data_IF_583249715759
#
_entry.id   IF_583249715759
#
_cell.length_a   1.000
_cell.length_b   1.000
_cell.length_c   1.000
_cell.angle_alpha   90.00
_cell.angle_beta   90.00
_cell.angle_gamma   90.00
#
_symmetry.space_group_name_H-M   'P 1'
#
loop_
_entity.id
_entity.type
_entity.pdbx_description
1 polymer ?
#
# COMPACT_ATOMS: atom_id res chain seq x y z
N UNK A 1 -27.07 -41.16 -6.45
CA UNK A 1 -27.23 -40.14 -6.86
C UNK A 1 -28.04 -38.78 -6.11
N UNK A 2 -28.84 -38.86 -5.71
CA UNK A 2 -29.51 -37.57 -5.06
C UNK A 2 -28.30 -37.18 -4.55
N UNK A 3 -27.87 -37.95 -3.78
CA UNK A 3 -26.75 -36.63 -2.20
C UNK A 3 -25.77 -35.99 -3.01
N UNK A 4 -25.27 -36.67 -3.81
CA UNK A 4 -23.76 -35.90 -4.37
C UNK A 4 -24.49 -34.78 -5.36
N UNK A 5 -25.62 -34.82 -5.86
CA UNK A 5 -26.44 -33.84 -6.84
C UNK A 5 -26.75 -32.24 -5.99
N UNK A 6 -27.11 -33.03 -4.85
CA UNK A 6 -27.17 -32.29 -3.28
C UNK A 6 -25.99 -31.17 -2.82
N UNK A 7 -25.41 -32.10 -3.06
CA UNK A 7 -23.80 -31.47 -2.76
C UNK A 7 -22.96 -30.85 -3.69
N UNK A 8 -23.55 -31.25 -4.78
CA UNK A 8 -22.61 -30.47 -6.27
C UNK A 8 -23.44 -28.76 -5.99
N UNK A 9 -24.86 -29.19 -6.08
CA UNK A 9 -25.22 -27.94 -6.10
C UNK A 9 -25.30 -26.50 -4.70
N UNK A 10 -24.75 -27.66 -3.53
CA UNK A 10 -24.93 -26.76 -2.58
C UNK A 10 -23.58 -26.01 -2.53
N UNK A 11 -22.16 -26.99 -3.19
CA UNK A 11 -21.21 -26.32 -3.14
C UNK A 11 -21.35 -25.14 -4.26
N UNK A 12 -22.27 -25.06 -5.32
CA UNK A 12 -21.82 -24.19 -6.37
C UNK A 12 -22.35 -23.01 -6.10
N UNK A 13 -23.33 -23.51 -5.18
CA UNK A 13 -24.58 -22.93 -4.52
C UNK A 13 -23.60 -21.32 -3.64
N UNK A 14 -22.82 -22.22 -2.57
CA UNK A 14 -21.86 -21.66 -2.36
C UNK A 14 -20.73 -20.62 -2.54
N UNK A 15 -20.32 -21.02 -3.02
CA UNK A 15 -19.10 -20.15 -4.25
C UNK A 15 -20.04 -19.02 -4.91
N UNK A 16 -21.17 -19.12 -5.46
CA UNK A 16 -21.92 -17.73 -5.97
C UNK A 16 -22.15 -16.96 -4.67
N UNK A 17 -22.39 -17.89 -3.46
CA UNK A 17 -23.09 -16.30 -2.33
C UNK A 17 -21.66 -15.98 -1.92
N UNK A 18 -20.94 -16.36 -1.74
CA UNK A 18 -19.55 -16.06 -1.14
C UNK A 18 -18.98 -14.68 -2.16
N UNK A 19 -19.05 -15.52 -3.52
CA UNK A 19 -18.61 -14.34 -4.07
C UNK A 19 -19.20 -13.12 -4.46
N UNK A 20 -20.43 -13.08 -4.14
CA UNK A 20 -21.67 -12.07 -4.25
C UNK A 20 -21.61 -11.31 -3.02
N UNK A 21 -21.76 -11.81 -1.65
CA UNK A 21 -21.02 -11.64 -0.54
C UNK A 21 -20.01 -10.68 -0.25
N UNK A 22 -18.86 -11.39 -0.70
CA UNK A 22 -17.85 -10.65 -0.77
C UNK A 22 -17.59 -9.43 -1.41
N UNK A 23 -17.76 -9.06 -2.80
CA UNK A 23 -18.01 -8.02 -3.69
C UNK A 23 -18.90 -6.71 -2.89
N UNK A 24 -19.86 -7.09 -2.14
CA UNK A 24 -20.89 -6.35 -1.41
C UNK A 24 -20.42 -5.65 -0.31
N UNK A 25 -19.35 -6.36 0.59
CA UNK A 25 -18.92 -6.70 1.51
C UNK A 25 -17.41 -5.40 0.93
N UNK A 26 -16.97 -5.11 0.09
CA UNK A 26 -15.53 -4.43 -0.25
C UNK A 26 -15.88 -2.84 0.15
N UNK A 27 -14.80 -2.41 1.22
CA UNK A 27 -14.85 -1.01 1.53
C UNK A 27 -14.17 -0.25 0.13
N UNK A 28 -14.94 0.70 -0.36
CA UNK A 28 -14.44 1.65 -1.61
C UNK A 28 -15.67 0.96 -2.57
N UNK A 29 -16.63 0.26 -2.69
CA UNK A 29 -17.06 -0.31 -3.34
C UNK A 29 -16.42 -1.12 -4.32
N UNK A 30 -17.12 -2.80 -5.03
CA UNK A 30 -16.53 -3.28 -5.88
C UNK A 30 -17.26 -2.71 -7.82
N UNK A 31 -16.08 -2.85 -8.54
CA UNK A 31 -16.70 -2.36 -10.26
C UNK A 31 -16.03 -3.35 -11.04
N UNK A 32 -17.10 -3.55 -11.84
CA UNK A 32 -16.57 -4.51 -12.91
C UNK A 32 -16.02 -3.87 -14.06
N UNK A 33 -15.33 -2.25 -13.98
CA UNK A 33 -14.89 -1.34 -14.70
C UNK A 33 -13.52 -2.10 -15.37
N UNK A 34 -12.42 -2.34 -13.95
CA UNK A 34 -11.27 -3.22 -14.36
C UNK A 34 -11.59 -4.71 -15.52
N UNK A 35 -12.45 -4.99 -14.71
CA UNK A 35 -12.19 -6.29 -15.70
C UNK A 35 -13.17 -6.43 -17.12
N UNK A 36 -13.85 -5.42 -17.24
CA UNK A 36 -14.12 -4.94 -18.79
C UNK A 36 -12.83 -4.52 -19.60
N UNK A 37 -12.07 -3.41 -19.25
CA UNK A 37 -11.31 -2.98 -19.47
C UNK A 37 -9.74 -3.93 -19.77
N UNK A 38 -10.32 -4.88 -19.05
CA UNK A 38 -9.55 -6.19 -19.01
C UNK A 38 -9.47 -7.03 -20.25
N UNK A 39 -10.82 -6.93 -20.81
CA UNK A 39 -11.43 -8.21 -21.95
C UNK A 39 -10.35 -8.24 -22.94
N UNK A 40 -10.36 -9.78 -23.18
CA UNK A 40 -9.73 -10.07 -24.52
C UNK A 40 -10.16 -10.69 -25.25
N UNK A 41 -10.00 -11.12 -26.46
CA UNK A 41 -10.42 -12.18 -27.20
C UNK A 41 -11.77 -11.11 -28.74
N UNK A 42 -12.44 -11.99 -28.94
CA UNK A 42 -13.06 -11.40 -30.26
C UNK A 42 -14.04 -10.15 -29.88
N UNK A 43 -14.80 -10.51 -28.67
CA UNK A 43 -15.58 -9.47 -27.94
C UNK A 43 -15.04 -8.74 -27.22
N UNK A 44 -13.72 -8.12 -27.10
CA UNK A 44 -13.17 -7.37 -26.03
C UNK A 44 -13.54 -5.52 -26.76
N UNK A 45 -13.35 -5.48 -27.99
CA UNK A 45 -14.34 -4.80 -28.35
C UNK A 45 -15.31 -3.97 -27.74
N UNK A 46 -16.43 -4.59 -27.53
CA UNK A 46 -17.34 -4.37 -27.17
C UNK A 46 -17.50 -4.53 -25.42
N UNK A 47 -17.23 -5.08 -25.00
CA UNK A 47 -16.52 -5.01 -23.37
C UNK A 47 -15.88 -3.91 -23.17
N UNK A 48 -15.04 -3.16 -24.15
CA UNK A 48 -14.32 -2.20 -23.57
C UNK A 48 -15.22 -0.95 -23.87
N UNK A 49 -15.85 -0.93 -24.65
CA UNK A 49 -16.94 0.04 -25.34
C UNK A 49 -18.06 0.18 -24.02
N UNK A 50 -18.83 -0.88 -23.47
CA UNK A 50 -18.96 -0.70 -22.14
C UNK A 50 -18.70 -0.51 -20.89
N UNK A 51 -17.44 -0.76 -20.77
CA UNK A 51 -16.80 0.05 -19.66
C UNK A 51 -16.37 1.80 -19.86
N UNK A 52 -16.69 2.31 -20.84
CA UNK A 52 -16.65 3.56 -21.42
C UNK A 52 -18.01 3.91 -20.98
N UNK A 53 -19.30 3.81 -20.69
CA UNK A 53 -20.48 3.84 -20.24
C UNK A 53 -20.67 4.25 -19.08
N UNK A 54 -20.53 5.03 -18.14
CA UNK A 54 -20.92 4.87 -16.63
C UNK A 54 -21.49 4.52 -16.34
N UNK A 55 -23.42 4.76 -16.77
CA UNK A 55 -24.29 3.98 -16.22
C UNK A 55 -24.47 2.65 -16.93
N UNK A 56 -23.67 1.94 -17.57
CA UNK A 56 -23.68 0.50 -18.34
C UNK A 56 -22.88 0.01 -17.14
N UNK A 57 -22.05 0.36 -16.33
CA UNK A 57 -20.86 0.10 -15.13
C UNK A 57 -21.78 0.08 -13.99
N UNK A 58 -22.00 0.91 -13.51
CA UNK A 58 -22.99 1.09 -12.30
C UNK A 58 -24.32 -0.39 -12.41
N UNK A 59 -24.59 -0.25 -13.45
CA UNK A 59 -25.92 -1.16 -13.58
C UNK A 59 -25.45 -3.05 -13.54
N UNK A 60 -24.06 -3.05 -14.03
CA UNK A 60 -23.55 -3.69 -14.13
C UNK A 60 -22.83 -4.55 -13.11
N UNK A 61 -22.61 -3.46 -12.13
CA UNK A 61 -21.77 -3.38 -10.76
C UNK A 61 -23.05 -4.27 -9.83
N UNK A 62 -24.12 -3.60 -9.98
CA UNK A 62 -25.42 -3.94 -9.36
C UNK A 62 -25.88 -5.05 -9.72
N UNK A 63 -26.26 -5.50 -11.13
CA UNK A 63 -26.46 -6.78 -11.39
C UNK A 63 -25.75 -8.03 -11.16
N UNK A 64 -24.46 -7.99 -11.44
CA UNK A 64 -23.32 -9.00 -10.43
C UNK A 64 -23.39 -8.87 -9.44
N UNK A 65 -23.44 -8.29 -8.55
CA UNK A 65 -23.62 -8.40 -6.76
C UNK A 65 -25.01 -9.06 -6.71
N UNK A 66 -25.73 -8.64 -6.90
CA UNK A 66 -27.48 -9.20 -6.65
C UNK A 66 -27.61 -10.28 -7.07
N UNK A 67 -27.03 -10.85 -8.73
CA UNK A 67 -27.37 -11.88 -9.01
C UNK A 67 -26.32 -12.73 -9.02
N UNK A 68 -25.08 -12.63 -8.16
CA UNK A 68 -24.42 -13.64 -7.64
C UNK A 68 -24.75 -13.95 -5.86
N UNK A 69 -25.29 -13.09 -5.55
CA UNK A 69 -26.20 -13.67 -4.06
C UNK A 69 -27.59 -14.11 -4.48
N UNK A 70 -27.98 -13.91 -4.92
CA UNK A 70 -29.45 -14.54 -5.57
C UNK A 70 -29.59 -16.09 -6.21
N UNK A 71 -28.29 -15.84 -7.13
CA UNK A 71 -27.79 -17.41 -7.89
C UNK A 71 -27.52 -18.64 -6.46
N UNK A 72 -26.88 -17.86 -5.41
CA UNK A 72 -26.09 -18.40 -4.71
C UNK A 72 -27.18 -19.09 -3.51
N UNK A 73 -28.28 -18.18 -3.24
CA UNK A 73 -29.12 -18.03 -2.12
C UNK A 73 -30.32 -19.28 -2.59
N UNK A 74 -30.52 -19.39 -4.10
CA UNK A 74 -31.30 -20.23 -4.66
C UNK A 74 -31.08 -21.42 -5.06
N UNK A 75 -29.70 -21.73 -5.48
CA UNK A 75 -28.98 -22.94 -4.89
C UNK A 75 -28.58 -24.00 -4.27
N UNK A 76 -28.29 -22.96 -3.14
CA UNK A 76 -28.01 -23.41 -1.46
C UNK A 76 -29.45 -24.05 -0.85
N UNK A 77 -30.34 -22.93 -1.18
CA UNK A 77 -32.01 -23.47 -0.63
C UNK A 77 -32.85 -24.54 -1.47
N UNK A 78 -32.46 -24.30 -2.62
CA UNK A 78 -33.05 -25.70 -3.42
C UNK A 78 -34.04 -24.51 -4.25
N UNK A 79 -34.61 -23.75 -3.65
CA UNK A 79 -35.55 -22.73 -3.96
C UNK A 79 -35.34 -22.04 -5.29
N UNK A 80 -36.07 -22.42 -6.80
CA UNK A 80 -35.99 -22.56 -7.77
C UNK A 80 -34.75 -22.59 -9.00
N UNK A 81 -34.08 -23.70 -7.98
CA UNK A 81 -32.78 -23.81 -8.45
C UNK A 81 -32.37 -24.20 -9.64
N UNK A 82 -33.39 -24.65 -10.52
CA UNK A 82 -32.90 -24.58 -12.14
C UNK A 82 -32.72 -23.47 -12.76
N UNK A 83 -33.98 -21.89 -12.28
CA UNK A 83 -33.75 -21.28 -12.70
C UNK A 83 -32.40 -20.46 -13.00
N UNK A 84 -31.92 -20.57 -11.13
CA UNK A 84 -30.71 -20.17 -10.53
C UNK A 84 -29.58 -20.51 -11.59
N UNK A 85 -29.95 -21.84 -11.92
CA UNK A 85 -28.80 -22.33 -12.71
C UNK A 85 -28.88 -21.99 -14.14
N UNK A 86 -29.58 -21.57 -14.68
CA UNK A 86 -29.82 -20.94 -15.78
C UNK A 86 -29.08 -19.72 -16.14
N UNK A 87 -29.31 -18.91 -15.08
CA UNK A 87 -29.11 -17.39 -15.06
C UNK A 87 -27.58 -17.57 -14.34
N UNK A 88 -26.92 -18.79 -13.86
CA UNK A 88 -25.14 -18.81 -13.45
C UNK A 88 -24.68 -19.37 -14.98
N UNK A 89 -25.35 -19.85 -15.45
CA UNK A 89 -24.59 -20.74 -16.66
C UNK A 89 -24.34 -19.36 -17.98
N UNK A 90 -25.59 -18.40 -17.64
CA UNK A 90 -25.78 -17.25 -18.66
C UNK A 90 -24.50 -15.98 -18.05
N UNK A 91 -24.49 -16.10 -16.57
CA UNK A 91 -23.42 -15.32 -16.07
C UNK A 91 -21.90 -15.78 -16.12
N UNK A 92 -21.67 -17.33 -16.34
CA UNK A 92 -20.19 -17.54 -16.12
C UNK A 92 -19.55 -17.56 -17.65
N UNK A 93 -21.05 -17.61 -18.31
CA UNK A 93 -20.58 -17.56 -20.24
C UNK A 93 -20.14 -15.47 -20.45
N UNK A 94 -21.00 -15.02 -20.40
CA UNK A 94 -20.69 -13.77 -20.02
C UNK A 94 -18.84 -13.57 -19.55
N UNK A 95 -18.52 -14.13 -18.59
CA UNK A 95 -17.13 -13.81 -17.71
C UNK A 95 -16.09 -14.83 -18.83
N UNK A 96 -16.74 -15.91 -19.04
CA UNK A 96 -15.91 -16.68 -20.40
C UNK A 96 -15.60 -15.77 -21.62
N UNK A 97 -16.59 -15.23 -22.25
CA UNK A 97 -16.52 -14.23 -23.65
C UNK A 97 -15.60 -12.89 -23.04
N UNK A 98 -15.72 -12.68 -21.66
CA UNK A 98 -15.39 -11.00 -21.45
C UNK A 98 -13.44 -11.60 -21.33
N UNK A 99 -12.99 -12.63 -20.97
CA UNK A 99 -11.60 -13.01 -20.34
C UNK A 99 -11.44 -14.53 -21.03
N UNK A 100 -11.80 -14.74 -21.91
CA UNK A 100 -10.87 -16.67 -22.93
C UNK A 100 -9.57 -16.77 -22.57
N UNK A 101 -9.84 -18.03 -22.17
CA UNK A 101 -8.50 -18.77 -22.52
C UNK A 101 -7.85 -18.72 -23.50
N UNK A 102 -6.25 -17.91 -23.39
CA UNK A 102 -5.52 -17.56 -24.55
C UNK A 102 -5.23 -19.30 -24.29
N UNK A 103 -5.11 -19.80 -25.67
CA UNK A 103 -5.23 -21.18 -26.22
C UNK A 103 -3.64 -21.79 -26.42
N UNK A 104 -2.50 -20.72 -26.19
CA UNK A 104 -1.42 -21.29 -26.58
C UNK A 104 -0.35 -20.53 -25.44
N UNK A 105 -0.80 -18.52 -25.37
CA UNK A 105 0.12 -18.29 -24.04
C UNK A 105 0.18 -18.65 -22.85
N UNK A 106 -0.47 -19.34 -21.95
CA UNK A 106 -0.38 -19.66 -20.98
C UNK A 106 -0.74 -21.43 -20.62
N UNK A 107 -0.33 -22.23 -21.60
CA UNK A 107 -0.83 -23.39 -21.50
C UNK A 107 -0.01 -24.13 -20.82
N UNK A 108 0.76 -24.02 -19.79
CA UNK A 108 1.45 -24.14 -18.74
C UNK A 108 1.75 -23.83 -17.82
N UNK A 109 1.48 -22.52 -17.58
CA UNK A 109 1.60 -21.54 -16.19
C UNK A 109 0.95 -22.26 -15.21
N UNK A 110 0.23 -23.12 -15.06
CA UNK A 110 -1.04 -23.38 -13.90
C UNK A 110 -1.14 -22.43 -13.07
N UNK A 111 -1.01 -21.35 -13.32
CA UNK A 111 -1.75 -19.98 -12.46
C UNK A 111 -3.46 -19.74 -12.88
N UNK A 112 -3.79 -19.71 -11.48
CA UNK A 112 -5.48 -18.96 -11.52
C UNK A 112 -6.68 -19.98 -12.15
N UNK A 113 -6.34 -21.52 -12.48
CA UNK A 113 -6.82 -22.54 -12.76
C UNK A 113 -7.28 -22.45 -14.45
N UNK A 114 -6.60 -21.83 -15.42
CA UNK A 114 -6.60 -22.00 -16.43
C UNK A 114 -6.14 -23.46 -16.78
N UNK A 115 -6.89 -24.45 -17.42
CA UNK A 115 -6.59 -25.57 -17.93
C UNK A 115 -6.89 -25.79 -19.54
N UNK A 116 -5.83 -24.81 -20.52
CA UNK A 116 -5.80 -24.82 -21.69
C UNK A 116 -7.14 -24.14 -22.22
N UNK A 117 -8.28 -24.83 -22.57
CA UNK A 117 -9.37 -24.10 -23.01
C UNK A 117 -10.46 -24.10 -21.68
N UNK A 118 -10.12 -25.07 -21.11
CA UNK A 118 -11.14 -25.34 -19.85
C UNK A 118 -11.00 -24.34 -18.69
N UNK A 119 -11.77 -23.55 -18.38
CA UNK A 119 -11.46 -22.82 -17.26
C UNK A 119 -12.48 -23.44 -15.79
N UNK A 120 -11.96 -22.58 -14.35
CA UNK A 120 -12.72 -22.16 -13.78
C UNK A 120 -14.52 -21.81 -13.98
N UNK A 121 -14.94 -21.28 -14.83
CA UNK A 121 -16.22 -20.77 -15.66
C UNK A 121 -16.72 -21.50 -16.40
N UNK A 122 -16.15 -22.42 -16.90
CA UNK A 122 -16.27 -23.26 -17.34
C UNK A 122 -17.11 -24.81 -17.03
N UNK A 123 -16.50 -25.07 -15.87
CA UNK A 123 -16.30 -26.29 -15.14
C UNK A 123 -17.75 -26.37 -14.41
N UNK A 124 -17.68 -24.43 -13.81
CA UNK A 124 -18.81 -24.31 -13.09
C UNK A 124 -20.14 -24.47 -13.90
N UNK A 125 -20.06 -23.84 -15.23
CA UNK A 125 -20.94 -24.23 -15.96
C UNK A 125 -21.37 -25.47 -16.64
N UNK A 126 -20.59 -26.05 -16.66
CA UNK A 126 -20.72 -28.04 -16.52
C UNK A 126 -21.68 -28.31 -15.43
N UNK A 127 -21.28 -27.96 -14.13
CA UNK A 127 -21.74 -28.57 -13.15
C UNK A 127 -23.23 -27.68 -12.98
N UNK A 128 -23.76 -26.60 -13.46
CA UNK A 128 -25.01 -25.89 -13.08
C UNK A 128 -25.90 -26.45 -14.41
N UNK A 129 -25.10 -27.01 -15.66
CA UNK A 129 -26.04 -27.98 -16.32
C UNK A 129 -26.49 -28.95 -16.01
N UNK A 130 -25.89 -29.71 -15.33
CA UNK A 130 -26.07 -30.92 -14.42
C UNK A 130 -27.64 -30.90 -13.55
N UNK A 131 -27.19 -29.38 -12.83
CA UNK A 131 -28.24 -29.38 -11.55
C UNK A 131 -29.39 -28.01 -12.56
N UNK A 132 -29.10 -27.80 -13.70
CA UNK A 132 -30.66 -27.59 -14.28
C UNK A 132 -31.61 -28.85 -15.25
N UNK A 133 -30.71 -29.79 -15.45
CA UNK A 133 -31.43 -30.72 -16.40
C UNK A 133 -31.86 -31.90 -15.75
N UNK A 134 -31.49 -32.27 -14.44
CA UNK A 134 -31.90 -33.36 -13.51
C UNK A 134 -32.82 -33.17 -12.65
N UNK A 135 -33.96 -33.89 -12.28
CA UNK A 135 -35.19 -33.59 -11.94
C UNK A 135 -35.25 -33.84 -10.13
N UNK A 136 -34.40 -34.12 -9.83
CA UNK A 136 -33.68 -34.66 -8.04
C UNK A 136 -34.30 -33.70 -7.56
N UNK A 137 -35.01 -32.28 -7.33
CA UNK A 137 -35.41 -31.39 -6.59
C UNK A 137 -37.20 -31.65 -6.20
N UNK A 138 -37.24 -32.94 -5.58
CA UNK A 138 -38.81 -33.03 -5.11
C UNK A 138 -38.61 -33.41 -3.37
N UNK A 139 -39.25 -32.48 -3.12
CA UNK A 139 -39.46 -32.61 -1.70
C UNK A 139 -38.95 -31.08 -1.07
N UNK A 140 -39.64 -30.82 -0.66
CA UNK A 140 -39.56 -28.98 0.26
C UNK A 140 -38.47 -29.50 1.33
N UNK A 141 -38.90 -30.13 1.98
CA UNK A 141 -37.96 -30.29 3.28
C UNK A 141 -36.77 -31.26 3.30
N UNK A 142 -36.63 -32.38 2.00
CA UNK A 142 -35.23 -32.73 1.95
C UNK A 142 -34.47 -31.54 1.19
N UNK A 143 -35.02 -30.72 0.58
CA UNK A 143 -34.44 -29.79 -0.12
C UNK A 143 -33.57 -28.73 0.64
N UNK A 144 -35.15 -28.02 1.50
CA UNK A 144 -34.13 -26.90 2.57
C UNK A 144 -33.56 -26.99 3.21
N UNK A 145 -33.40 -28.39 4.29
CA UNK A 145 -32.51 -28.94 5.08
C UNK A 145 -31.01 -28.46 5.21
N UNK A 146 -30.77 -29.58 4.09
CA UNK A 146 -29.07 -29.28 4.16
C UNK A 146 -29.01 -27.51 4.04
N UNK A 147 -29.62 -27.26 3.22
CA UNK A 147 -29.17 -25.24 2.77
C UNK A 147 -29.48 -24.36 4.32
N UNK A 148 -30.13 -24.58 5.05
CA UNK A 148 -30.21 -23.89 5.89
C UNK A 148 -29.28 -24.35 6.96
N UNK A 149 -29.27 -25.70 6.92
CA UNK A 149 -27.50 -25.84 7.78
C UNK A 149 -26.06 -25.09 7.37
N UNK A 150 -26.20 -25.21 5.89
CA UNK A 150 -24.98 -25.06 5.44
C UNK A 150 -25.06 -22.81 6.04
N UNK A 151 -26.11 -22.11 5.41
CA UNK A 151 -26.26 -21.16 5.93
C UNK A 151 -26.64 -20.53 7.24
N UNK A 152 -26.42 -21.16 8.01
CA UNK A 152 -26.58 -21.25 9.49
C UNK A 152 -24.68 -21.38 10.10
N UNK A 153 -24.38 -22.02 9.20
CA UNK A 153 -22.77 -22.66 9.56
C UNK A 153 -22.09 -21.31 8.72
N UNK A 154 -22.65 -21.05 7.54
CA UNK A 154 -21.74 -19.72 7.10
C UNK A 154 -21.98 -18.46 7.81
N UNK A 155 -23.21 -18.10 8.51
CA UNK A 155 -23.86 -17.27 9.23
C UNK A 155 -22.36 -17.18 10.74
N UNK A 156 -22.48 -18.21 11.20
CA UNK A 156 -21.56 -18.96 12.43
C UNK A 156 -20.15 -18.62 12.18
N UNK A 157 -19.77 -19.07 10.95
CA UNK A 157 -18.61 -18.51 10.41
C UNK A 157 -17.81 -17.08 10.23
N UNK A 158 -18.79 -16.73 9.48
CA UNK A 158 -18.88 -15.26 9.67
C UNK A 158 -18.80 -14.48 10.73
N UNK A 159 -19.80 -14.81 11.77
CA UNK A 159 -19.95 -14.17 13.18
C UNK A 159 -18.42 -13.94 13.90
N UNK A 160 -18.06 -15.58 14.07
CA UNK A 160 -16.45 -16.36 14.55
C UNK A 160 -15.74 -14.70 14.32
N UNK A 161 -15.55 -14.74 12.89
CA UNK A 161 -14.39 -14.44 11.89
C UNK A 161 -14.84 -12.77 12.25
N UNK A 162 -16.02 -11.83 12.20
CA UNK A 162 -15.97 -10.37 12.91
C UNK A 162 -15.69 -10.07 14.32
N UNK A 163 -16.01 -11.53 15.06
CA UNK A 163 -15.98 -11.42 16.52
C UNK A 163 -14.08 -11.63 17.04
N UNK A 164 -13.48 -12.52 15.72
CA UNK A 164 -12.13 -12.11 16.00
C UNK A 164 -11.24 -11.55 15.58
N UNK A 165 -12.12 -10.31 15.39
CA UNK A 165 -11.89 -8.98 14.61
C UNK A 165 -11.11 -9.30 13.05
N UNK A 166 -11.68 -10.52 12.21
CA UNK A 166 -11.18 -10.91 10.66
C UNK A 166 -11.82 -10.14 9.75
N UNK A 167 -12.72 -9.33 9.72
CA UNK A 167 -13.36 -8.27 8.70
C UNK A 167 -12.13 -7.03 8.58
N UNK A 168 -10.46 -7.16 9.15
CA UNK A 168 -9.43 -6.27 8.98
C UNK A 168 -9.50 -5.49 7.43
N UNK A 169 -9.57 -4.72 6.66
CA UNK A 169 -9.23 -4.54 5.72
C UNK A 169 -8.50 -5.49 4.67
N UNK A 170 -8.32 -6.61 4.37
CA UNK A 170 -7.15 -7.21 3.62
C UNK A 170 -7.53 -6.69 2.05
N UNK A 171 -7.31 -5.73 1.75
CA UNK A 171 -6.86 -4.89 0.37
C UNK A 171 -6.27 -6.24 -0.23
N UNK A 172 -7.04 -7.37 -0.72
CA UNK A 172 -6.86 -8.77 -1.51
C UNK A 172 -7.36 -8.01 -2.81
N UNK A 173 -5.83 -7.98 -3.87
CA UNK A 173 -5.69 -6.80 -5.21
C UNK A 173 -5.90 -8.31 -5.48
N UNK A 174 -6.61 -8.70 -6.11
CA UNK A 174 -7.26 -9.28 -7.59
C UNK A 174 -7.07 -8.67 -8.17
N UNK A 175 -6.64 -9.46 -9.70
CA UNK A 175 -6.48 -9.03 -11.23
C UNK A 175 -7.50 -8.03 -11.38
N UNK A 176 -8.39 -8.41 -10.79
CA UNK A 176 -9.99 -7.67 -11.57
C UNK A 176 -10.24 -6.38 -10.19
N UNK A 177 -9.31 -6.21 -9.63
CA UNK A 177 -9.39 -4.82 -8.48
C UNK A 177 -7.97 -3.99 -8.18
N UNK A 178 -7.27 -4.07 -9.56
CA UNK A 178 -6.14 -3.10 -9.65
C UNK A 178 -6.81 -1.56 -9.19
N UNK A 179 -6.50 -1.13 -8.29
CA UNK A 179 -6.75 0.31 -8.13
C UNK A 179 -6.16 1.28 -9.15
N UNK A 180 -6.49 1.66 -9.85
CA UNK A 180 -5.65 2.87 -10.71
C UNK A 180 -5.21 3.72 -9.61
N UNK A 181 -4.36 4.01 -9.57
CA UNK A 181 -3.64 5.27 -8.70
C UNK A 181 -3.59 6.87 -9.54
N UNK A 182 -4.49 7.57 -9.47
CA UNK A 182 -4.59 8.61 -9.99
C UNK A 182 -3.70 9.48 -9.69
N UNK A 183 -3.05 10.13 -10.60
CA UNK A 183 -1.73 11.19 -10.53
C UNK A 183 -2.11 12.17 -10.17
N UNK A 184 -1.59 12.56 -8.79
CA UNK A 184 -2.17 13.94 -8.18
C UNK A 184 -0.90 14.95 -8.51
N UNK A 185 -1.50 15.60 -9.83
CA UNK A 185 -0.99 17.08 -10.33
C UNK A 185 -0.88 18.11 -9.35
N UNK A 186 0.58 18.99 -9.65
CA UNK A 186 0.73 19.91 -9.00
C UNK A 186 0.07 21.29 -9.00
N UNK A 187 -1.05 21.25 -10.00
CA UNK A 187 -2.28 22.49 -9.42
C UNK A 187 -3.16 21.44 -8.56
N UNK A 188 -3.13 20.21 -8.27
CA UNK A 188 -4.02 20.12 -7.28
C UNK A 188 -3.58 20.25 -5.85
N UNK A 189 -2.14 20.66 -5.68
CA UNK A 189 -1.42 20.79 -4.62
C UNK A 189 -2.31 21.90 -3.50
N UNK A 190 -2.77 21.47 -1.88
CA UNK A 190 -3.43 21.75 -1.51
C UNK A 190 -2.66 23.46 -0.49
N UNK A 191 -1.29 23.09 -0.30
CA UNK A 191 -0.40 23.60 0.39
C UNK A 191 0.16 23.51 0.41
N UNK A 192 2.10 24.16 0.33
CA UNK A 192 3.17 23.75 0.37
C UNK A 192 3.31 23.05 1.88
N UNK A 193 4.23 22.66 1.86
CA UNK A 193 5.09 22.15 3.28
C UNK A 193 5.62 23.43 3.59
N UNK A 194 5.31 23.49 5.15
CA UNK A 194 6.18 24.79 5.71
C UNK A 194 6.85 24.44 7.23
N UNK A 195 6.75 23.17 7.58
CA UNK A 195 7.55 22.72 8.44
C UNK A 195 9.28 22.78 8.42
N UNK A 196 10.48 23.74 9.55
CA UNK A 196 11.80 23.31 9.16
C UNK A 196 12.22 23.00 10.34
N UNK A 197 13.71 22.18 9.65
CA UNK A 197 13.99 21.91 10.73
C UNK A 197 15.61 22.71 10.56
N UNK A 198 16.24 22.56 11.50
CA UNK A 198 17.51 22.61 11.21
C UNK A 198 18.57 22.07 12.13
N UNK A 199 20.07 21.88 11.51
CA UNK A 199 21.16 21.12 11.79
C UNK A 199 22.22 22.34 11.90
N UNK A 200 22.83 22.72 12.82
CA UNK A 200 23.92 23.64 13.00
C UNK A 200 23.83 24.69 12.63
N UNK A 201 22.64 25.30 12.36
CA UNK A 201 22.44 26.92 11.33
C UNK A 201 22.03 26.85 10.42
N UNK A 202 21.92 25.24 9.47
CA UNK A 202 21.61 25.09 8.01
C UNK A 202 20.45 24.85 8.47
N UNK A 203 19.22 25.94 7.81
CA UNK A 203 17.99 25.30 7.70
C UNK A 203 17.32 24.77 6.52
N UNK A 204 16.65 24.21 6.52
CA UNK A 204 15.77 22.95 5.73
C UNK A 204 14.26 22.12 5.62
N UNK A 205 13.69 21.99 5.14
CA UNK A 205 12.32 21.60 4.83
C UNK A 205 12.83 20.22 6.06
N UNK A 206 11.72 20.15 7.28
CA UNK A 206 11.43 18.84 7.82
C UNK A 206 11.07 17.81 6.97
N UNK A 207 10.73 17.61 5.95
CA UNK A 207 10.12 16.74 5.24
C UNK A 207 11.40 16.99 4.14
N UNK A 208 11.69 15.94 3.95
CA UNK A 208 13.51 15.47 2.88
C UNK A 208 13.13 14.70 1.62
N UNK A 209 13.59 14.76 0.98
CA UNK A 209 14.10 13.92 0.11
C UNK A 209 14.34 12.96 -0.13
N UNK A 210 14.35 11.65 0.20
CA UNK A 210 15.24 10.40 -0.12
C UNK A 210 15.83 10.02 -1.38
N UNK A 211 17.19 9.53 -1.53
CA UNK A 211 18.26 9.14 -2.37
C UNK A 211 18.29 7.98 -2.89
N UNK A 212 17.59 6.97 -2.25
CA UNK A 212 17.93 5.57 -2.44
C UNK A 212 16.63 5.23 -3.71
N UNK A 213 15.78 5.41 -3.89
CA UNK A 213 14.77 5.52 -5.42
C UNK A 213 15.66 5.96 -6.20
N UNK A 214 15.89 7.22 -6.08
CA UNK A 214 16.83 7.77 -7.22
C UNK A 214 17.89 7.53 -7.81
N UNK A 215 19.01 6.50 -6.91
CA UNK A 215 19.97 5.79 -7.18
C UNK A 215 19.59 4.54 -7.27
N UNK A 216 18.24 3.73 -7.47
CA UNK A 216 17.72 2.69 -7.74
C UNK A 216 17.71 1.75 -6.65
N UNK A 217 17.82 1.74 -5.58
CA UNK A 217 17.87 1.17 -4.61
C UNK A 217 16.64 1.20 -3.84
N UNK A 218 15.32 0.08 -4.25
CA UNK A 218 14.29 -0.02 -4.34
C UNK A 218 13.59 -0.93 -2.99
N UNK A 219 14.81 -1.62 -2.78
CA UNK A 219 14.62 -2.45 -1.85
C UNK A 219 13.19 -3.18 -1.59
N UNK A 220 12.79 -3.47 -2.66
CA UNK A 220 11.72 -4.05 -3.14
C UNK A 220 11.10 -5.75 -2.74
N UNK A 221 11.95 -6.33 -2.24
CA UNK A 221 12.11 -7.88 -1.76
C UNK A 221 12.53 -9.08 -2.67
N UNK A 222 11.21 -9.39 -3.13
CA UNK A 222 11.22 -10.52 -4.56
C UNK A 222 11.32 -9.83 -5.87
N UNK A 223 11.24 -8.62 -5.89
CA UNK A 223 11.42 -7.79 -7.35
C UNK A 223 12.37 -7.32 -7.90
N UNK A 224 13.02 -8.06 -7.61
CA UNK A 224 14.76 -7.96 -8.28
C UNK A 224 14.70 -6.94 -9.66
N UNK A 225 14.05 -6.76 -10.06
CA UNK A 225 14.16 -5.80 -11.44
C UNK A 225 13.59 -4.58 -10.89
N UNK A 226 13.09 -4.26 -9.63
CA UNK A 226 12.71 -2.88 -9.34
C UNK A 226 13.76 -2.03 -9.25
N UNK A 227 15.02 -1.95 -8.71
CA UNK A 227 15.90 -1.44 -8.38
C UNK A 227 16.28 -0.69 -10.02
N UNK A 228 16.45 -1.64 -11.34
CA UNK A 228 17.21 -1.06 -12.84
C UNK A 228 15.82 -0.68 -13.27
N UNK A 229 14.38 -0.57 -12.69
CA UNK A 229 12.98 0.26 -13.19
C UNK A 229 13.52 1.41 -12.52
N UNK A 230 13.87 1.06 -11.16
CA UNK A 230 13.67 2.83 -10.37
C UNK A 230 14.94 3.84 -10.82
N UNK A 231 16.05 2.89 -11.43
CA UNK A 231 17.32 3.74 -12.12
C UNK A 231 17.10 4.50 -13.24
N UNK A 232 16.33 3.17 -14.50
CA UNK A 232 15.81 4.17 -15.34
C UNK A 232 14.98 5.01 -15.59
N UNK A 233 14.12 5.04 -14.55
CA UNK A 233 12.86 5.95 -14.46
C UNK A 233 13.33 7.50 -13.67
N UNK A 234 14.42 7.44 -12.82
CA UNK A 234 14.62 8.61 -12.32
C UNK A 234 15.69 8.95 -12.83
N UNK A 235 15.94 8.41 -14.26
CA UNK A 235 16.97 9.55 -15.38
C UNK A 235 16.96 10.50 -15.45
N UNK A 236 17.60 11.28 -16.33
CA UNK A 236 16.76 12.96 -17.11
C UNK A 236 15.68 13.56 -16.76
N UNK A 237 14.76 13.57 -17.59
CA UNK A 237 13.58 14.39 -17.15
C UNK A 237 12.68 13.68 -16.10
N UNK A 238 12.88 12.37 -15.33
CA UNK A 238 12.31 12.25 -14.39
C UNK A 238 12.78 13.16 -13.03
N UNK A 239 14.31 13.34 -12.65
CA UNK A 239 14.90 13.76 -12.03
C UNK A 239 14.74 14.94 -11.80
N UNK A 240 14.43 15.64 -13.00
CA UNK A 240 14.47 17.28 -13.11
C UNK A 240 12.80 17.50 -12.56
N UNK A 241 11.96 16.79 -13.02
CA UNK A 241 10.33 16.96 -12.20
C UNK A 241 10.35 16.56 -11.27
N UNK A 242 10.70 15.58 -10.43
CA UNK A 242 10.95 15.37 -9.21
C UNK A 242 11.55 16.27 -8.38
N UNK A 243 12.65 16.77 -8.44
CA UNK A 243 12.96 18.26 -8.07
C UNK A 243 12.14 19.51 -7.94
N UNK A 244 11.70 19.90 -9.20
CA UNK A 244 10.49 20.86 -9.12
C UNK A 244 9.57 20.70 -8.48
N UNK A 245 9.13 19.48 -8.29
CA UNK A 245 7.56 19.26 -7.46
C UNK A 245 7.96 19.12 -5.83
N UNK A 246 9.07 18.58 -5.77
CA UNK A 246 9.75 19.25 -4.21
C UNK A 246 9.75 20.54 -4.32
N UNK A 247 10.80 21.22 -4.94
CA UNK A 247 10.80 22.80 -4.34
C UNK A 247 9.50 23.43 -4.46
N UNK A 248 8.17 23.46 -5.70
CA UNK A 248 7.03 23.80 -5.49
C UNK A 248 6.02 22.98 -4.38
N UNK A 249 6.24 21.90 -3.79
CA UNK A 249 5.42 21.74 -2.79
C UNK A 249 6.26 21.50 -1.48
N UNK A 250 7.16 23.18 -0.90
CA UNK A 250 8.02 22.84 -0.26
C UNK A 250 9.35 22.63 0.60
N UNK A 251 9.52 21.40 -0.60
CA UNK A 251 10.59 20.21 0.03
C UNK A 251 11.92 20.98 -0.74
N UNK A 252 12.83 21.51 0.17
CA UNK A 252 14.07 22.20 -0.06
C UNK A 252 15.35 21.25 0.43
N UNK A 253 14.88 20.12 0.83
CA UNK A 253 16.49 19.50 1.21
C UNK A 253 16.12 18.10 0.95
N UNK A 254 17.38 17.84 0.47
CA UNK A 254 17.88 16.04 -0.38
C UNK A 254 18.78 15.46 0.29
N UNK A 255 18.70 13.82 0.65
CA UNK A 255 19.90 13.11 1.15
C UNK A 255 20.06 12.10 0.72
N UNK A 256 21.28 12.16 0.02
CA UNK A 256 21.44 11.96 -1.63
C UNK A 256 22.96 11.26 -1.70
N UNK A 257 23.16 10.34 -2.84
CA UNK A 257 24.85 9.69 -3.23
C UNK A 257 25.14 11.47 -3.94
N UNK A 258 26.41 11.62 -3.53
CA UNK A 258 27.12 12.66 -4.29
C UNK A 258 27.12 12.60 -5.55
N UNK A 259 26.94 11.63 -6.33
CA UNK A 259 26.81 11.58 -7.96
C UNK A 259 25.38 12.48 -8.66
N UNK A 260 24.41 12.36 -7.82
CA UNK A 260 23.06 13.26 -8.02
C UNK A 260 23.18 14.78 -7.36
N UNK A 261 24.03 15.21 -7.16
CA UNK A 261 24.32 16.67 -6.48
C UNK A 261 24.36 17.37 -7.94
N UNK A 262 25.25 17.24 -8.88
CA UNK A 262 25.16 18.14 -9.84
C UNK A 262 23.95 18.53 -10.57
N UNK A 263 23.64 17.46 -11.19
CA UNK A 263 21.98 17.38 -11.53
C UNK A 263 21.27 17.85 -11.24
N UNK A 264 21.12 17.44 -9.55
CA UNK A 264 19.86 18.08 -9.16
C UNK A 264 20.02 19.37 -8.41
N UNK A 265 21.11 19.69 -8.38
CA UNK A 265 21.39 21.23 -8.56
C UNK A 265 21.01 22.13 -9.71
N UNK A 266 21.50 21.52 -10.95
CA UNK A 266 20.75 22.15 -12.08
C UNK A 266 19.46 21.91 -12.47
N UNK A 267 18.60 21.12 -12.29
CA UNK A 267 17.33 20.96 -12.26
C UNK A 267 16.74 21.91 -10.92
N UNK A 268 17.55 22.04 -10.06
CA UNK A 268 16.61 23.36 -8.61
C UNK A 268 16.64 24.22 -9.24
N UNK A 269 17.84 24.72 -10.03
CA UNK A 269 18.47 26.28 -10.90
C UNK A 269 17.33 26.25 -11.58
N UNK A 270 16.76 25.30 -12.65
CA UNK A 270 16.22 25.48 -13.72
C UNK A 270 14.58 25.95 -13.11
N UNK A 271 14.32 25.45 -11.94
CA UNK A 271 13.30 25.20 -11.20
C UNK A 271 12.92 27.12 -10.35
N UNK A 272 13.95 27.43 -10.58
CA UNK A 272 13.93 28.70 -9.57
C UNK A 272 13.80 28.72 -8.15
N UNK A 273 14.88 27.01 -7.81
CA UNK A 273 14.87 27.51 -6.29
C UNK A 273 16.32 27.13 -6.25
N UNK A 274 16.71 26.13 -5.00
CA UNK A 274 18.09 25.86 -4.36
C UNK A 274 17.68 24.52 -3.84
N UNK A 275 18.44 23.60 -3.40
CA UNK A 275 18.34 22.37 -2.65
C UNK A 275 19.35 22.16 -1.62
N UNK A 276 19.08 22.19 -0.20
CA UNK A 276 19.90 22.17 1.01
C UNK A 276 20.75 20.51 0.54
N UNK A 277 21.71 20.49 0.05
CA UNK A 277 21.90 18.89 -0.40
C UNK A 277 23.03 18.46 0.81
N UNK A 278 22.41 16.93 1.96
CA UNK A 278 23.39 16.49 2.00
C UNK A 278 23.77 15.11 1.47
N UNK A 279 24.62 14.78 1.36
CA UNK A 279 26.06 13.44 0.53
C UNK A 279 26.24 12.89 1.86
N UNK A 280 25.62 11.54 0.98
CA UNK A 280 26.30 10.25 1.46
C UNK A 280 27.47 9.85 0.47
N UNK A 281 28.91 9.98 1.92
CA UNK A 281 29.97 9.66 1.56
C UNK A 281 30.49 8.13 1.50
N UNK A 282 31.18 7.74 1.15
CA UNK A 282 32.02 6.11 1.44
C UNK A 282 33.65 6.79 1.69
N UNK A 283 34.31 7.86 1.90
CA UNK A 283 35.62 8.16 1.94
C UNK A 283 35.75 9.50 1.80
N UNK A 284 36.66 10.02 1.96
CA UNK A 284 37.20 12.17 1.99
C UNK A 284 37.22 12.17 0.60
N UNK A 285 37.52 11.56 -0.10
CA UNK A 285 37.02 11.81 -1.82
C UNK A 285 36.19 12.27 -2.15
N UNK A 286 34.72 11.55 -2.05
CA UNK A 286 32.89 11.66 -1.97
C UNK A 286 32.99 12.88 -1.28
N UNK A 287 33.53 13.07 0.22
CA UNK A 287 33.00 14.39 0.88
C UNK A 287 33.95 15.66 0.04
N UNK A 288 34.78 15.23 -0.34
CA UNK A 288 35.24 16.74 -1.23
C UNK A 288 34.96 16.81 -2.22
N UNK A 289 34.34 16.31 -2.96
CA UNK A 289 33.30 16.33 -4.59
C UNK A 289 32.27 17.10 -3.54
N UNK A 290 31.69 16.52 -3.03
CA UNK A 290 30.61 16.71 -2.44
C UNK A 290 30.63 18.51 -1.86
N UNK A 291 31.75 19.09 -1.23
CA UNK A 291 31.88 19.61 -0.99
C UNK A 291 32.28 20.82 -2.10
N UNK A 292 32.47 20.61 -2.61
CA UNK A 292 33.24 21.58 -4.23
C UNK A 292 31.94 21.50 -4.86
N UNK A 293 30.86 20.80 -4.87
CA UNK A 293 29.46 20.68 -5.53
C UNK A 293 28.92 21.71 -4.74
N UNK A 294 29.27 22.16 -3.39
CA UNK A 294 28.13 23.49 -2.95
C UNK A 294 27.36 22.41 -1.83
N UNK A 295 27.37 21.08 -1.47
CA UNK A 295 26.73 20.18 -0.54
C UNK A 295 26.46 21.07 0.85
N UNK A 296 25.39 20.99 1.51
CA UNK A 296 25.48 21.54 2.87
C UNK A 296 26.23 21.03 3.52
N UNK A 297 25.63 19.63 3.61
CA UNK A 297 26.33 18.75 4.72
C UNK A 297 26.72 17.34 3.94
N UNK A 298 27.62 16.61 4.60
CA UNK A 298 27.57 15.01 4.49
C UNK A 298 27.77 13.89 5.94
N UNK A 299 27.39 12.89 5.03
CA UNK A 299 27.77 11.74 6.26
C UNK A 299 28.11 10.63 5.81
N UNK A 300 28.19 10.18 6.85
CA UNK A 300 29.33 8.51 6.22
C UNK A 300 27.85 7.82 5.95
N UNK A 301 28.05 6.60 4.83
CA UNK A 301 27.33 6.04 4.55
C UNK A 301 26.59 5.07 5.36
N UNK A 302 25.60 4.49 5.96
CA UNK A 302 24.83 3.75 6.81
C UNK A 302 25.47 2.55 7.06
N UNK A 303 25.15 1.83 5.90
CA UNK A 303 25.95 0.49 5.46
C UNK A 303 27.38 -0.10 5.78
N UNK A 304 28.67 0.98 5.61
CA UNK A 304 29.72 1.09 6.33
C UNK A 304 29.90 1.81 7.12
N UNK A 305 29.18 2.76 7.93
CA UNK A 305 28.98 2.49 9.37
C UNK A 305 28.75 1.32 9.94
N UNK A 306 27.78 0.72 9.31
CA UNK A 306 27.38 -0.35 10.41
C UNK A 306 28.24 -1.84 9.86
N UNK A 307 28.95 -1.87 8.69
CA UNK A 307 30.11 -2.79 8.65
C UNK A 307 31.32 -2.92 9.37
N UNK A 308 31.70 -1.26 9.36
CA UNK A 308 32.62 -1.32 10.57
C UNK A 308 32.53 -1.32 12.22
N UNK A 309 31.19 -0.79 12.83
CA UNK A 309 30.79 -1.26 13.99
C UNK A 309 30.82 -2.70 14.17
N UNK A 310 30.25 -3.63 13.36
CA UNK A 310 29.88 -5.22 13.71
C UNK A 310 31.14 -5.64 13.71
N UNK A 311 32.21 -4.93 12.92
CA UNK A 311 33.95 -5.61 13.09
C UNK A 311 34.60 -4.72 14.15
N UNK A 312 33.88 -4.03 14.98
CA UNK A 312 34.51 -3.53 16.22
C UNK A 312 35.79 -2.23 15.65
N UNK A 313 35.69 -2.11 14.33
CA UNK A 313 37.12 -1.61 13.73
C UNK A 313 36.26 0.10 14.25
N UNK A 314 36.14 0.50 15.29
CA UNK A 314 36.70 1.58 16.38
C UNK A 314 37.29 2.60 15.54
N UNK A 315 38.39 2.47 15.52
CA UNK A 315 39.85 3.29 14.56
C UNK A 315 39.12 3.88 13.42
N UNK A 316 38.88 2.72 12.47
CA UNK A 316 38.49 3.34 11.04
C UNK A 316 37.78 4.20 10.72
N UNK A 317 36.24 3.70 11.57
CA UNK A 317 35.00 4.62 11.75
C UNK A 317 35.00 6.02 12.17
N UNK A 318 36.22 5.83 13.50
CA UNK A 318 36.07 7.34 13.97
C UNK A 318 37.21 8.70 12.40
N UNK A 319 38.28 7.63 11.97
CA UNK A 319 39.48 8.08 11.19
C UNK A 319 38.57 8.51 9.87
N UNK A 320 37.05 7.84 9.16
CA UNK A 320 36.62 7.93 8.51
C UNK A 320 35.42 9.86 8.69
N UNK A 321 35.08 9.76 9.69
CA UNK A 321 33.66 10.77 10.87
C UNK A 321 34.88 12.28 10.49
N UNK A 322 36.45 11.75 10.86
CA UNK A 322 37.52 12.70 11.19
C UNK A 322 37.71 13.38 9.57
N UNK A 323 37.84 12.71 8.60
CA UNK A 323 37.64 12.82 7.53
C UNK A 323 37.08 13.68 6.44
N UNK A 324 35.42 13.12 7.15
CA UNK A 324 34.50 14.11 6.52
C UNK A 324 34.27 15.42 7.44
N UNK A 325 34.56 15.52 8.50
CA UNK A 325 34.74 16.78 9.70
C UNK A 325 35.99 17.99 8.80
N UNK A 326 36.73 17.17 8.03
CA UNK A 326 37.83 18.00 7.76
C UNK A 326 37.60 18.46 6.68
N UNK A 327 36.67 18.23 5.81
CA UNK A 327 35.98 19.01 4.90
C UNK A 327 35.62 20.49 4.88
N UNK A 328 35.10 20.67 6.29
CA UNK A 328 34.25 21.87 7.08
C UNK A 328 32.60 22.10 6.63
N UNK A 329 32.46 21.02 6.09
CA UNK A 329 31.04 20.44 5.82
C UNK A 329 30.46 20.11 7.50
N UNK A 330 28.95 20.01 7.52
CA UNK A 330 28.68 19.40 8.66
C UNK A 330 28.48 17.76 8.17
N UNK A 331 28.95 17.47 8.83
CA UNK A 331 29.61 16.05 9.19
C UNK A 331 28.94 15.18 10.07
N UNK A 332 27.90 14.05 9.25
CA UNK A 332 27.15 13.11 9.94
C UNK A 332 28.04 11.94 9.91
N UNK A 333 27.31 10.94 10.65
CA UNK A 333 26.97 9.73 10.74
C UNK A 333 26.04 8.75 9.86
N UNK A 334 26.07 7.84 9.42
CA UNK A 334 24.88 7.19 8.87
C UNK A 334 24.83 5.99 9.58
N UNK A 335 23.61 5.26 10.27
CA UNK A 335 23.55 4.20 10.77
C UNK A 335 21.60 3.35 10.26
N UNK A 336 21.80 2.57 9.87
CA UNK A 336 20.95 1.29 9.83
C UNK A 336 20.53 0.89 11.32
N UNK A 337 21.11 1.05 11.79
CA UNK A 337 20.76 0.05 13.33
C UNK A 337 21.31 0.95 14.53
N UNK A 338 20.37 1.36 15.63
CA UNK A 338 21.04 2.08 16.56
C UNK A 338 22.19 1.55 17.24
N UNK A 339 22.69 0.11 17.01
CA UNK A 339 23.35 -0.07 18.14
C UNK A 339 25.10 0.50 17.28
N UNK A 340 24.78 0.93 16.11
CA UNK A 340 26.03 1.08 15.39
C UNK A 340 26.38 2.90 16.28
N UNK A 341 24.88 3.65 16.13
CA UNK A 341 24.90 4.30 17.10
C UNK A 341 25.29 4.83 18.47
N UNK A 342 25.31 3.56 19.26
CA UNK A 342 25.86 3.01 19.90
C UNK A 342 27.41 3.37 20.35
N UNK A 343 27.73 1.73 19.82
CA UNK A 343 29.22 1.59 19.21
C UNK A 343 29.88 3.17 18.84
N UNK A 344 29.10 4.29 17.69
CA UNK A 344 29.68 5.43 17.83
C UNK A 344 30.25 5.94 19.07
N UNK A 345 28.90 6.14 19.83
CA UNK A 345 29.33 7.14 20.94
C UNK A 345 29.97 6.74 22.37
N UNK A 346 29.72 5.35 22.30
CA UNK A 346 30.99 4.49 23.15
C UNK A 346 32.51 4.76 23.07
N UNK A 347 32.53 5.07 21.60
CA UNK A 347 34.08 5.53 21.22
C UNK A 347 34.71 6.41 20.43
N UNK A 348 33.46 7.43 21.29
CA UNK A 348 34.29 8.54 21.02
C UNK A 348 34.01 9.29 19.60
N UNK A 349 32.98 8.86 18.60
CA UNK A 349 32.55 9.04 17.96
C UNK A 349 31.74 10.51 17.52
N UNK A 350 32.00 11.64 17.36
CA UNK A 350 30.67 12.59 17.87
C UNK A 350 30.68 13.30 16.60
N UNK A 351 29.62 12.85 15.40
CA UNK A 351 29.23 13.91 14.69
C UNK A 351 28.19 15.22 14.81
N UNK A 352 27.70 16.37 14.22
CA UNK A 352 27.17 16.85 13.85
C UNK A 352 25.59 16.74 13.82
N UNK A 353 25.53 15.47 13.18
CA UNK A 353 23.84 15.16 13.30
C UNK A 353 24.24 13.81 12.77
N UNK A 354 23.12 12.71 13.48
CA UNK A 354 23.10 10.86 12.97
C UNK A 354 21.92 11.17 11.65
N UNK A 355 21.92 10.04 11.19
CA UNK A 355 21.08 9.71 10.01
C UNK A 355 21.24 7.88 10.03
N UNK A 356 19.76 8.00 10.58
CA UNK A 356 19.35 6.93 11.09
C UNK A 356 18.26 6.00 10.44
N UNK A 357 18.11 4.73 9.99
CA UNK A 357 17.18 3.83 9.37
C UNK A 357 15.65 3.47 10.60
N UNK A 358 14.70 4.19 10.30
CA UNK A 358 13.27 4.56 10.99
C UNK A 358 12.46 4.48 10.95
N UNK A 359 11.29 3.24 11.09
CA UNK A 359 10.25 3.06 10.42
C UNK A 359 9.27 2.18 11.57
N UNK A 360 7.77 2.55 11.33
CA UNK A 360 6.88 1.42 12.04
C UNK A 360 7.02 0.13 11.77
N UNK A 361 6.42 -0.48 12.48
CA UNK A 361 6.11 -2.30 11.82
C UNK A 361 5.02 -2.30 11.88
N UNK A 362 4.10 -1.21 11.79
CA UNK A 362 2.77 -1.11 11.00
C UNK A 362 2.43 -1.68 10.05
N UNK A 363 2.74 -2.85 9.41
CA UNK A 363 2.99 -3.16 7.67
C UNK A 363 2.75 -5.09 7.60
N UNK A 364 2.13 -5.10 6.76
CA UNK A 364 2.20 -6.70 6.88
C UNK A 364 3.24 -7.68 6.76
N UNK A 365 4.66 -7.09 6.45
CA UNK A 365 5.45 -8.01 6.00
C UNK A 365 6.46 -7.52 7.12
N UNK A 366 6.13 -6.93 8.17
CA UNK A 366 6.90 -7.04 9.49
C UNK A 366 6.64 -7.80 10.42
N UNK A 367 6.22 -9.01 10.02
CA UNK A 367 6.61 -10.58 11.04
C UNK A 367 7.55 -11.07 11.69
N UNK A 368 8.34 -10.83 10.76
CA UNK A 368 10.06 -11.28 10.96
C UNK A 368 10.58 -10.48 11.97
N UNK A 369 10.88 -10.74 12.99
CA UNK A 369 12.39 -10.46 14.21
C UNK A 369 13.52 -10.16 13.78
N UNK A 370 13.93 -10.35 12.31
CA UNK A 370 15.37 -10.13 12.38
C UNK A 370 15.17 -8.99 11.09
N UNK A 371 16.77 -8.83 11.05
CA UNK A 371 16.84 -7.55 9.99
C UNK A 371 16.46 -8.20 8.40
N UNK A 372 15.76 -7.87 7.58
CA UNK A 372 15.84 -8.13 5.98
C UNK A 372 15.70 -6.90 5.16
N UNK A 373 15.54 -7.45 3.83
CA UNK A 373 15.47 -6.08 2.74
C UNK A 373 14.56 -4.97 2.93
N UNK A 374 13.52 -4.96 3.84
CA UNK A 374 12.66 -3.89 4.29
C UNK A 374 12.40 -3.62 5.20
N UNK A 375 13.02 -4.58 6.39
CA UNK A 375 13.07 -4.44 7.96
C UNK A 375 14.37 -3.90 8.65
N UNK A 376 14.77 -2.49 8.40
CA UNK A 376 16.21 -1.71 9.22
C UNK A 376 15.66 -2.17 10.14
N UNK A 377 14.83 -1.65 11.04
CA UNK A 377 14.55 -1.27 12.35
C UNK A 377 13.18 -2.16 13.25
N UNK A 378 13.88 -3.10 13.99
CA UNK A 378 13.40 -4.01 14.43
C UNK A 378 12.54 -3.63 15.78
N UNK A 379 13.26 -2.87 16.56
CA UNK A 379 12.65 -2.27 17.58
C UNK A 379 12.52 -0.84 17.03
N UNK A 380 12.10 -0.06 16.63
CA UNK A 380 11.47 1.54 16.56
C UNK A 380 11.47 1.87 18.58
N UNK A 381 10.90 1.75 19.10
CA UNK A 381 10.86 2.34 20.45
C UNK A 381 12.29 2.26 21.06
N UNK A 382 12.70 1.21 21.16
CA UNK A 382 14.24 1.18 21.99
C UNK A 382 15.33 2.47 21.15
N UNK A 383 15.16 2.31 19.95
CA UNK A 383 15.43 2.98 18.89
C UNK A 383 15.13 4.24 19.40
N UNK A 384 14.08 4.76 19.27
CA UNK A 384 14.03 6.41 19.95
C UNK A 384 13.64 6.54 21.07
N UNK A 385 13.84 5.79 22.20
CA UNK A 385 14.29 6.19 23.26
C UNK A 385 15.65 6.40 23.47
N UNK A 386 16.67 5.92 22.73
CA UNK A 386 17.90 5.86 22.99
C UNK A 386 18.23 7.27 21.70
N UNK A 387 17.96 7.54 20.72
CA UNK A 387 18.03 8.78 20.61
C UNK A 387 17.65 9.93 20.99
N UNK A 388 16.80 9.87 21.68
CA UNK A 388 16.35 11.11 23.25
C UNK A 388 17.51 11.35 23.95
N UNK A 389 18.11 10.20 24.27
CA UNK A 389 18.96 10.42 24.84
C UNK A 389 20.36 11.22 24.39
N UNK A 390 20.02 11.49 23.41
CA UNK A 390 21.56 11.85 22.05
C UNK A 390 20.78 13.57 22.47
N UNK A 391 22.33 14.39 22.38
CA UNK A 391 22.31 15.96 22.10
C UNK A 391 22.19 16.24 20.82
N UNK A 392 22.85 15.32 20.04
CA UNK A 392 22.84 15.97 18.35
C UNK A 392 21.35 15.61 17.55
N UNK A 393 21.46 16.00 16.88
CA UNK A 393 19.85 16.04 15.91
C UNK A 393 19.92 14.66 14.95
N UNK A 394 18.52 14.20 14.43
CA UNK A 394 19.22 12.90 13.87
C UNK A 394 18.19 13.36 12.97
N UNK A 395 18.46 12.34 11.56
CA UNK A 395 17.38 12.39 10.46
C UNK A 395 16.86 11.23 10.09
N UNK A 396 15.73 10.82 10.41
CA UNK A 396 15.13 9.59 9.68
C UNK A 396 15.14 9.11 8.51
N UNK A 397 15.65 8.38 8.12
CA UNK A 397 16.00 7.61 6.85
C UNK A 397 15.05 6.32 6.33
N UNK A 398 15.05 5.39 5.33
CA UNK A 398 14.19 4.37 5.34
C UNK A 398 12.77 4.02 5.89
N UNK A 399 12.49 5.53 5.77
CA UNK A 399 10.83 5.22 6.24
C UNK A 399 9.60 4.75 6.02
N UNK A 400 10.28 4.36 4.80
CA UNK A 400 8.68 3.37 3.61
C UNK A 400 9.07 1.95 3.81
N UNK A 401 10.05 1.63 4.86
CA UNK A 401 10.39 0.26 4.89
C UNK A 401 9.70 -0.49 3.07
N UNK A 402 11.02 0.01 2.14
CA UNK A 402 10.88 -1.01 1.02
C UNK A 402 9.49 -0.16 0.28
N UNK A 403 8.87 0.37 0.51
CA UNK A 403 7.49 1.06 -0.16
C UNK A 403 6.08 0.43 0.27
N UNK A 404 6.71 -0.55 1.71
CA UNK A 404 5.39 -1.19 2.55
C UNK A 404 4.61 -0.39 3.21
N UNK A 405 4.97 1.07 4.07
CA UNK A 405 4.39 2.62 4.91
C UNK A 405 4.10 3.54 3.85
N UNK A 406 3.15 3.45 4.10
CA UNK A 406 2.55 5.47 3.27
C UNK A 406 3.41 6.28 4.14
N UNK A 407 3.76 7.00 2.45
CA UNK A 407 4.76 8.61 2.56
C UNK A 407 4.27 9.24 4.49
N UNK A 408 2.80 9.69 4.10
CA UNK A 408 2.27 10.40 4.90
C UNK A 408 2.54 9.65 7.02
N UNK A 409 1.98 8.67 6.70
CA UNK A 409 2.00 7.67 8.29
C UNK A 409 3.88 7.74 8.31
N UNK A 410 4.56 7.26 7.59
CA UNK A 410 6.12 7.00 7.72
C UNK A 410 6.88 8.75 8.07
N UNK A 411 6.37 9.62 7.22
CA UNK A 411 6.97 11.31 8.21
C UNK A 411 6.06 11.33 9.64
N UNK A 412 5.25 11.50 10.07
CA UNK A 412 4.49 11.58 10.95
C UNK A 412 5.18 10.39 12.07
N UNK A 413 5.35 9.42 11.39
CA UNK A 413 5.85 7.96 13.03
C UNK A 413 6.94 8.79 13.14
N UNK A 414 7.98 8.94 12.36
CA UNK A 414 9.33 9.75 12.32
C UNK A 414 9.51 11.26 13.31
N UNK A 415 8.65 12.01 12.77
CA UNK A 415 8.18 13.62 13.74
C UNK A 415 7.78 13.45 15.30
N UNK A 416 7.19 11.91 15.45
CA UNK A 416 6.59 11.76 16.53
C UNK A 416 7.01 11.28 17.65
N UNK A 417 7.85 10.13 16.78
CA UNK A 417 9.47 9.62 17.64
C UNK A 417 10.47 10.52 18.03
N UNK A 418 10.39 11.93 17.16
CA UNK A 418 11.77 12.86 17.71
C UNK A 418 12.74 12.98 16.50
N UNK A 419 12.38 12.59 15.75
CA UNK A 419 13.18 12.59 14.40
C UNK A 419 13.39 14.36 14.20
N UNK A 420 14.73 14.96 14.27
CA UNK A 420 14.88 16.37 13.46
C UNK A 420 14.06 16.86 11.93
N UNK A 421 14.47 15.57 11.33
CA UNK A 421 13.85 15.64 9.87
C UNK A 421 13.46 13.95 9.50
N UNK A 422 12.90 14.05 8.40
CA UNK A 422 12.38 12.32 7.87
C UNK A 422 13.24 13.11 6.28
N UNK A 423 13.66 11.99 5.63
CA UNK A 423 13.93 11.80 4.42
C UNK A 423 13.51 10.59 4.07
N UNK A 424 12.37 11.14 3.33
CA UNK A 424 11.53 10.10 2.43
C UNK A 424 11.64 9.97 0.99
N UNK A 425 11.34 8.58 0.27
CA UNK A 425 11.96 8.51 -0.95
C UNK A 425 10.56 8.20 -1.66
N UNK A 426 10.81 9.44 -2.34
CA UNK A 426 9.65 9.55 -3.27
C UNK A 426 9.72 10.43 -4.51
N UNK A 427 9.38 9.24 -5.16
CA UNK A 427 8.99 9.62 -6.78
C UNK A 427 7.94 10.93 -6.88
N UNK A 428 8.00 11.80 -8.12
CA UNK A 428 7.47 13.16 -8.71
C UNK A 428 5.43 12.64 -8.28
N UNK A 429 5.04 11.72 -8.83
CA UNK A 429 3.56 11.47 -8.65
C UNK A 429 3.04 11.20 -7.53
N UNK A 430 4.23 11.08 -6.42
CA UNK A 430 3.73 10.55 -5.00
C UNK A 430 4.53 11.93 -4.03
N UNK A 431 4.95 12.87 -4.45
CA UNK A 431 5.24 14.34 -3.70
C UNK A 431 4.05 15.05 -3.37
N UNK A 432 3.31 15.42 -4.56
CA UNK A 432 1.52 16.61 -3.98
C UNK A 432 0.73 15.65 -3.32
N UNK A 433 1.03 14.53 -2.91
CA UNK A 433 0.24 13.77 -2.87
C UNK A 433 0.25 13.71 -0.99
N UNK A 434 1.27 12.98 -0.99
CA UNK A 434 2.26 13.33 0.11
C UNK A 434 2.07 14.42 0.86
N UNK A 435 2.36 15.33 0.30
CA UNK A 435 2.76 17.35 0.74
C UNK A 435 0.72 17.32 1.20
N UNK A 436 0.06 16.84 0.79
CA UNK A 436 -1.88 17.21 1.04
C UNK A 436 -1.97 16.41 2.03
N UNK A 437 -1.53 15.25 1.93
CA UNK A 437 -1.87 14.64 2.99
C UNK A 437 -0.90 15.11 4.33
N UNK A 438 -0.08 15.23 4.53
CA UNK A 438 1.08 15.70 5.28
C UNK A 438 0.32 17.43 6.09
N UNK A 439 -0.49 18.12 5.11
CA UNK A 439 -0.55 19.06 5.47
C UNK A 439 -2.51 19.52 5.61
N UNK A 440 -3.28 18.80 5.13
CA UNK A 440 -5.11 18.53 5.39
C UNK A 440 -4.24 17.13 5.75
N UNK A 441 -4.64 16.69 6.58
CA UNK A 441 -4.79 15.26 7.09
C UNK A 441 -6.57 15.30 6.79
N UNK A 442 -6.84 14.20 6.28
CA UNK A 442 -8.02 13.33 5.98
C UNK A 442 -9.22 13.75 7.65
N UNK A 443 -9.66 14.27 7.70
CA UNK A 443 -11.02 14.88 8.96
C UNK A 443 -11.25 13.24 9.44
N UNK A 444 -11.01 12.24 10.26
CA UNK A 444 -11.59 11.40 10.74
C UNK A 444 -12.95 11.54 10.38
N UNK A 445 -13.62 10.48 9.88
CA UNK A 445 -14.89 9.97 9.76
C UNK A 445 -15.94 10.91 10.89
N UNK A 446 -16.59 11.86 10.47
CA UNK A 446 -17.60 12.42 11.51
C UNK A 446 -18.63 11.10 11.99
N UNK A 447 -18.07 10.77 13.05
CA UNK A 447 -19.10 9.55 13.92
C UNK A 447 -20.44 10.44 13.40
N UNK A 448 -20.91 9.45 12.54
CA UNK A 448 -22.59 10.52 12.69
C UNK A 448 -23.42 10.00 14.20
N UNK A 449 -23.45 11.08 14.99
CA UNK A 449 -24.21 11.11 15.93
C UNK A 449 -24.87 9.94 16.09
N UNK A 450 -24.88 8.75 16.84
CA UNK A 450 -26.14 7.98 17.47
C UNK A 450 -27.39 8.99 17.61
N UNK A 451 -28.25 9.35 16.47
CA UNK A 451 -29.71 9.55 16.59
C UNK A 451 -29.80 8.69 17.74
N UNK A 452 -29.77 9.66 18.61
CA UNK A 452 -30.61 8.64 20.52
C UNK A 452 -32.03 8.83 19.79
N UNK A 453 -32.89 7.64 19.55
CA UNK A 453 -33.99 7.11 19.25
C UNK A 453 -34.31 7.72 20.50
N UNK A 454 -35.14 9.01 21.11
CA UNK A 454 -36.39 9.43 21.92
C UNK A 454 -37.31 8.02 21.77
N UNK A 455 -37.23 7.67 23.15
CA UNK A 455 -38.31 6.60 23.34
C UNK A 455 -39.96 7.48 23.26
N UNK A 456 -40.76 6.91 22.77
CA UNK A 456 -42.00 7.45 22.33
C UNK A 456 -42.58 8.20 23.71
N UNK A 457 -43.17 9.06 23.63
CA UNK A 457 -44.20 9.22 25.41
C UNK A 457 -45.07 8.95 24.92
N UNK A 458 -45.47 8.17 26.11
CA UNK A 458 -46.51 7.79 26.06
C UNK A 458 -47.38 8.57 26.50
N UNK A 459 -48.28 9.10 26.12
CA UNK A 459 -49.54 10.01 26.21
C UNK A 459 -50.47 9.45 27.30
N UNK A 460 -50.54 9.63 28.55
CA UNK A 460 -51.26 9.43 29.18
C UNK A 460 -52.35 10.38 29.32
N UNK A 461 -53.34 10.22 28.30
CA UNK A 461 -54.93 10.87 29.08
C UNK A 461 -55.39 10.64 30.60
N UNK A 462 -55.18 11.43 31.46
CA UNK A 462 -56.02 11.58 32.54
C UNK A 462 -57.25 12.74 32.47
N UNK A 463 -58.34 12.30 31.95
CA UNK A 463 -59.67 13.16 32.07
C UNK A 463 -60.05 13.26 33.83
N UNK A 464 -60.55 14.01 33.93
CA UNK A 464 -62.23 13.95 35.09
C UNK A 464 -61.86 15.01 36.38
N UNK A 465 -62.65 15.81 36.02
CA UNK A 465 -63.54 16.48 37.41
C UNK A 465 -63.45 17.44 38.54
N UNK A 466 -63.44 18.45 38.40
CA UNK A 466 -64.86 19.07 39.26
C UNK A 466 -64.17 19.40 41.13
N UNK A 467 -64.26 20.22 41.36
CA UNK A 467 -65.34 21.29 41.65
C UNK A 467 -64.52 22.52 41.73
#
# INVERSE_FOLDING_TARGET
MCIAMQLLRIAIGWHFLYEGCWKLMQQGGWSCLSYLNAAQGPLAPAFKWMAGQAWIVAAGDRAVQAGLVAIGLSLVTGVLARVAALFGIALMAMFYCCQPPEPFAAAFSGADGRFFVLERNAIEAAGLLLVAALPCWRGLVRTLLPGAAVLALFGGCCWLHYRAGGFKKVEAVTSATVKVHEFTALAALKAPFAERAEIAGVKFSRLALGGDLIAGHAHARDLVWADEFMRRYNGGVALGRTVRYCLRCGIDAVFAEPAFLAPMRAAAKEAGGELAFFASCTNAQDAAAARDGGAKGVYLRPELADELARKGDAGRLKSLADALKATGLLAGVGAEDVETVKFCATNGVAPAYWVLAFHSLDYPAATLKERCNNIWCVDPKAAADYMRTRSEPWVAIRCLAGGAIDPVKAYRFAKDNGATAAAIDLTDFRIVETVNGIVSPPQPPVREGRVSARPPTNGAKKGGQAK
#
